data_IF_157829050318
#
_entry.id   IF_157829050318
#
_cell.length_a   1.000
_cell.length_b   1.000
_cell.length_c   1.000
_cell.angle_alpha   90.00
_cell.angle_beta   90.00
_cell.angle_gamma   90.00
#
_symmetry.space_group_name_H-M   'P 1'
#
loop_
_entity.id
_entity.type
_entity.pdbx_description
1 polymer ?
#
# COMPACT_ATOMS: atom_id res chain seq x y z
N UNK A 1 -5.61 5.26 21.04
CA UNK A 1 -5.66 4.46 19.75
C UNK A 1 -5.37 5.07 18.38
N UNK A 2 -5.64 6.76 17.92
CA UNK A 2 -5.12 7.13 16.79
C UNK A 2 -3.71 7.63 17.21
N UNK A 3 -3.24 7.94 18.43
CA UNK A 3 -1.73 8.44 18.41
C UNK A 3 -0.43 6.83 18.37
N UNK A 4 -1.20 6.14 18.90
CA UNK A 4 -0.13 4.67 18.60
C UNK A 4 0.00 4.43 16.91
N UNK A 5 -0.94 4.94 16.09
CA UNK A 5 -0.86 4.52 14.47
C UNK A 5 0.39 5.12 13.91
N UNK A 6 0.43 6.39 14.53
CA UNK A 6 1.17 7.40 13.88
C UNK A 6 2.90 6.87 14.52
N UNK A 7 2.18 6.57 16.05
CA UNK A 7 4.07 6.54 15.98
C UNK A 7 4.28 5.41 15.83
N UNK A 8 4.09 3.97 15.16
CA UNK A 8 4.93 3.22 14.46
C UNK A 8 4.91 3.69 12.88
N UNK A 9 4.75 4.32 12.56
CA UNK A 9 5.03 5.45 11.39
C UNK A 9 6.23 5.75 11.46
N UNK A 10 6.50 6.75 12.46
CA UNK A 10 7.62 7.73 12.92
C UNK A 10 9.10 7.25 12.73
N UNK A 11 8.88 6.34 13.01
CA UNK A 11 10.50 5.50 12.83
C UNK A 11 10.75 5.41 10.94
N UNK A 12 9.69 5.39 9.96
CA UNK A 12 9.91 5.51 8.71
C UNK A 12 10.01 6.78 8.03
N UNK A 13 9.46 8.03 8.85
CA UNK A 13 9.45 9.14 8.09
C UNK A 13 10.98 9.95 8.86
N UNK A 14 11.11 9.98 10.01
CA UNK A 14 12.04 10.57 11.09
C UNK A 14 13.36 10.04 11.08
N UNK A 15 13.99 8.72 11.06
CA UNK A 15 14.68 7.72 11.60
C UNK A 15 16.12 7.68 10.54
N UNK A 16 16.43 9.19 10.03
CA UNK A 16 17.28 9.17 8.92
C UNK A 16 18.50 10.16 9.76
N UNK A 17 18.86 9.98 11.35
CA UNK A 17 20.12 10.91 12.15
C UNK A 17 21.54 10.01 11.75
N UNK A 18 21.97 9.91 10.74
CA UNK A 18 23.21 9.29 10.47
C UNK A 18 24.43 9.76 11.67
N UNK A 19 24.29 9.45 12.72
CA UNK A 19 25.55 9.60 13.62
C UNK A 19 26.75 9.50 13.42
N UNK A 20 26.98 11.19 12.87
CA UNK A 20 28.63 11.02 12.38
C UNK A 20 28.97 11.91 14.02
N UNK A 21 29.87 11.24 14.47
CA UNK A 21 30.75 11.52 15.83
C UNK A 21 31.67 13.04 15.50
N UNK A 22 30.72 14.53 15.43
CA UNK A 22 31.75 15.32 15.13
C UNK A 22 31.10 16.19 16.56
N UNK A 23 31.73 16.68 17.40
CA UNK A 23 31.40 17.23 18.67
C UNK A 23 31.47 18.95 18.02
N UNK A 24 29.57 19.22 18.59
CA UNK A 24 29.47 20.91 18.12
C UNK A 24 30.02 21.51 19.31
N UNK A 25 30.50 22.76 18.80
CA UNK A 25 30.91 23.97 19.51
C UNK A 25 29.90 24.59 19.36
N UNK A 26 29.22 25.37 20.34
CA UNK A 26 28.56 26.37 21.08
C UNK A 26 28.01 27.63 20.32
N UNK A 27 27.71 27.80 19.36
CA UNK A 27 27.40 29.35 18.85
C UNK A 27 26.17 29.82 19.06
N UNK A 28 26.06 30.82 19.62
CA UNK A 28 25.09 31.72 20.35
C UNK A 28 24.44 31.98 19.45
N UNK A 29 23.11 32.14 19.27
CA UNK A 29 21.84 32.72 18.46
C UNK A 29 21.53 33.83 19.69
N UNK A 30 21.14 34.91 18.75
CA UNK A 30 20.37 36.01 19.33
C UNK A 30 19.18 36.07 18.46
N UNK A 31 17.88 36.30 19.48
CA UNK A 31 16.80 36.23 18.62
C UNK A 31 16.32 37.78 17.79
N UNK A 32 15.96 37.45 16.61
CA UNK A 32 15.26 38.65 15.86
C UNK A 32 13.88 38.80 15.97
N UNK A 33 13.46 39.93 16.44
CA UNK A 33 12.56 40.03 16.79
C UNK A 33 11.60 40.93 15.24
N UNK A 34 10.63 40.10 15.03
CA UNK A 34 9.89 40.70 14.11
C UNK A 34 8.22 41.60 14.35
N UNK A 35 8.12 42.41 13.57
CA UNK A 35 7.28 43.65 14.02
C UNK A 35 5.89 43.38 13.32
N UNK A 36 4.94 43.52 14.11
CA UNK A 36 3.66 43.68 13.80
C UNK A 36 3.30 44.43 12.33
N UNK A 37 2.50 44.71 11.93
CA UNK A 37 2.12 45.42 10.74
C UNK A 37 0.68 45.13 10.04
N UNK A 38 -0.27 45.49 10.33
CA UNK A 38 -1.65 45.68 9.45
C UNK A 38 -1.71 46.98 8.89
N UNK A 39 -2.35 47.38 7.65
CA UNK A 39 -3.94 47.38 7.92
C UNK A 39 -3.91 46.97 6.33
N UNK A 40 -5.07 46.59 5.55
CA UNK A 40 -5.94 47.39 4.73
C UNK A 40 -5.77 47.27 3.44
N UNK A 41 -6.64 46.07 2.36
CA UNK A 41 -6.59 45.75 0.78
C UNK A 41 -7.84 45.11 0.74
N UNK A 42 -8.97 45.72 0.26
CA UNK A 42 -10.15 45.42 0.07
C UNK A 42 -9.75 44.82 -1.34
N UNK A 43 -10.73 43.25 -1.92
CA UNK A 43 -10.21 43.15 -3.09
C UNK A 43 -11.75 42.24 -2.93
N UNK A 44 -12.13 42.11 -4.39
CA UNK A 44 -13.26 42.30 -5.50
C UNK A 44 -14.39 40.79 -5.12
N UNK A 45 -15.48 41.02 -4.54
CA UNK A 45 -16.80 40.11 -5.05
C UNK A 45 -16.70 40.13 -6.01
N UNK A 46 -16.70 38.86 -6.77
CA UNK A 46 -17.31 38.30 -7.94
C UNK A 46 -16.90 37.11 -8.94
N UNK A 47 -17.48 35.83 -8.29
CA UNK A 47 -17.47 34.59 -9.19
C UNK A 47 -18.45 33.62 -8.23
N UNK A 48 -19.91 34.01 -7.87
CA UNK A 48 -21.10 32.92 -7.36
C UNK A 48 -21.28 32.34 -9.10
N UNK A 49 -21.05 31.50 -9.44
CA UNK A 49 -21.43 30.48 -10.42
C UNK A 49 -22.56 29.66 -9.56
N UNK A 50 -23.81 30.26 -9.76
CA UNK A 50 -25.00 29.56 -9.12
C UNK A 50 -25.18 27.79 -10.23
N UNK A 51 -25.10 27.22 -9.19
CA UNK A 51 -25.81 25.67 -9.52
C UNK A 51 -27.56 25.66 -9.13
N UNK A 52 -28.22 25.42 -9.34
CA UNK A 52 -29.32 25.44 -9.15
C UNK A 52 -29.69 24.15 -7.79
N UNK A 53 -29.89 24.66 -6.57
CA UNK A 53 -30.25 23.79 -5.69
C UNK A 53 -31.48 23.60 -6.04
N UNK A 54 -31.96 22.68 -6.80
CA UNK A 54 -33.20 21.70 -6.09
C UNK A 54 -33.18 20.44 -7.19
N UNK A 55 -33.10 19.44 -5.49
CA UNK A 55 -33.67 17.78 -6.10
C UNK A 55 -32.74 16.64 -5.43
N UNK A 56 -32.38 17.14 -4.27
CA UNK A 56 -32.16 16.22 -3.45
C UNK A 56 -32.96 16.04 -2.24
N UNK A 57 -34.53 15.90 -2.24
CA UNK A 57 -35.10 15.33 -1.23
C UNK A 57 -34.98 13.39 -1.47
N UNK A 58 -34.07 12.79 -1.60
CA UNK A 58 -33.77 11.23 -0.74
C UNK A 58 -33.46 11.48 0.17
N UNK A 59 -34.27 10.63 1.31
CA UNK A 59 -33.92 9.99 2.23
C UNK A 59 -32.86 9.36 2.46
N UNK A 60 -31.74 9.61 3.66
CA UNK A 60 -30.20 8.73 3.77
C UNK A 60 -30.66 7.47 4.36
N UNK A 61 -29.74 6.50 3.13
CA UNK A 61 -30.23 5.21 3.59
C UNK A 61 -29.86 4.95 5.14
N UNK A 62 -30.60 4.28 5.66
CA UNK A 62 -30.26 3.63 7.31
C UNK A 62 -29.12 2.96 7.35
N UNK A 63 -28.04 3.60 7.93
CA UNK A 63 -26.54 3.26 8.51
C UNK A 63 -26.60 1.73 9.11
N UNK A 64 -26.32 0.57 8.62
CA UNK A 64 -25.84 -0.25 9.43
C UNK A 64 -24.57 -0.94 9.11
N UNK A 65 -23.92 -1.12 10.47
CA UNK A 65 -22.73 -1.86 10.69
C UNK A 65 -22.73 -3.09 9.55
N UNK A 66 -21.82 -3.23 8.23
CA UNK A 66 -22.33 -4.50 7.38
C UNK A 66 -21.86 -5.71 8.13
N UNK A 67 -20.82 -5.64 9.10
CA UNK A 67 -20.46 -7.03 10.24
C UNK A 67 -21.56 -7.55 10.67
N UNK A 68 -22.79 -6.85 11.03
CA UNK A 68 -23.72 -7.52 12.20
C UNK A 68 -25.16 -7.61 11.45
N UNK A 69 -25.05 -7.64 10.10
CA UNK A 69 -26.37 -8.03 9.13
C UNK A 69 -26.53 -8.98 8.29
N UNK A 70 -25.65 -10.09 8.20
CA UNK A 70 -25.51 -11.09 7.44
C UNK A 70 -26.37 -12.07 7.61
N UNK A 71 -27.95 -11.35 8.26
CA UNK A 71 -29.15 -12.07 8.27
C UNK A 71 -30.11 -11.29 7.54
N UNK A 72 -29.70 -9.96 6.67
CA UNK A 72 -30.70 -9.13 6.32
C UNK A 72 -30.93 -9.01 5.23
N UNK A 73 -29.81 -9.63 4.14
CA UNK A 73 -29.70 -10.01 2.56
C UNK A 73 -31.10 -11.02 2.45
N UNK A 74 -32.30 -10.61 2.61
CA UNK A 74 -33.32 -11.31 2.38
C UNK A 74 -34.03 -10.89 1.30
N UNK A 75 -33.59 -10.73 0.03
CA UNK A 75 -34.12 -10.63 -1.48
C UNK A 75 -33.53 -11.58 -2.25
N UNK A 76 -34.33 -12.58 -2.55
CA UNK A 76 -33.58 -14.36 -3.55
C UNK A 76 -33.84 -13.76 -4.91
N UNK A 77 -34.57 -12.92 -5.40
CA UNK A 77 -34.79 -12.79 -6.85
C UNK A 77 -34.11 -12.35 -7.92
N UNK A 78 -32.44 -12.27 -7.67
CA UNK A 78 -31.31 -11.84 -8.66
C UNK A 78 -31.12 -12.83 -9.11
N UNK A 79 -30.55 -14.30 -8.56
CA UNK A 79 -30.09 -15.47 -8.85
C UNK A 79 -30.82 -16.61 -9.16
N UNK A 80 -30.46 -16.88 -10.83
CA UNK A 80 -31.36 -17.56 -11.05
C UNK A 80 -30.68 -19.07 -9.87
N UNK A 81 -31.36 -19.89 -9.38
CA UNK A 81 -31.50 -21.16 -8.39
C UNK A 81 -30.49 -22.23 -9.45
N UNK A 82 -30.76 -21.98 -10.47
CA UNK A 82 -30.38 -23.64 -11.45
C UNK A 82 -29.10 -23.21 -11.93
N UNK A 83 -28.69 -22.08 -12.18
CA UNK A 83 -27.40 -22.63 -12.85
C UNK A 83 -26.21 -22.15 -11.89
N UNK A 84 -27.23 -21.55 -10.66
CA UNK A 84 -25.73 -21.40 -9.28
C UNK A 84 -25.57 -22.95 -9.01
N UNK A 85 -26.24 -23.88 -9.13
CA UNK A 85 -26.24 -25.17 -8.41
C UNK A 85 -24.97 -26.05 -9.19
N UNK A 86 -25.12 -26.06 -10.47
CA UNK A 86 -23.95 -26.44 -11.56
C UNK A 86 -22.72 -25.93 -11.52
N UNK A 87 -22.52 -24.34 -11.37
CA UNK A 87 -21.32 -23.95 -10.73
C UNK A 87 -20.49 -24.04 -9.64
N UNK A 88 -21.26 -24.07 -8.39
CA UNK A 88 -20.72 -24.37 -7.23
C UNK A 88 -19.97 -25.80 -6.96
N UNK A 89 -20.16 -26.84 -8.08
CA UNK A 89 -19.75 -28.32 -7.69
C UNK A 89 -18.49 -28.43 -8.72
N UNK A 90 -18.06 -28.11 -9.06
CA UNK A 90 -16.81 -28.08 -10.26
C UNK A 90 -15.72 -27.55 -9.34
N UNK A 91 -14.92 -28.71 -8.51
CA UNK A 91 -14.03 -27.93 -7.81
C UNK A 91 -12.53 -27.47 -8.76
N UNK A 92 -12.48 -27.47 -9.78
CA UNK A 92 -11.39 -26.75 -10.90
C UNK A 92 -11.93 -25.51 -10.48
N UNK A 93 -13.28 -25.28 -10.83
CA UNK A 93 -13.22 -23.81 -10.95
C UNK A 93 -13.35 -22.96 -9.41
N UNK A 94 -13.73 -23.75 -8.58
CA UNK A 94 -12.95 -22.89 -7.27
C UNK A 94 -11.93 -22.69 -7.19
N UNK A 95 -11.40 -23.70 -7.49
CA UNK A 95 -9.80 -23.53 -7.18
C UNK A 95 -9.25 -22.51 -7.92
N UNK A 96 -9.82 -22.07 -9.45
CA UNK A 96 -9.34 -20.98 -10.30
C UNK A 96 -10.04 -19.49 -9.59
N UNK A 97 -10.92 -19.84 -8.75
CA UNK A 97 -11.77 -18.80 -8.35
C UNK A 97 -10.85 -18.05 -7.04
N UNK A 98 -10.62 -19.23 -6.61
CA UNK A 98 -9.89 -18.96 -4.95
C UNK A 98 -8.10 -18.28 -5.81
N UNK A 99 -7.83 -19.02 -6.73
CA UNK A 99 -6.36 -18.30 -7.09
C UNK A 99 -6.92 -17.05 -7.77
N UNK A 100 -7.68 -16.77 -8.24
CA UNK A 100 -7.87 -15.15 -8.51
C UNK A 100 -8.11 -13.84 -7.71
N UNK A 101 -9.10 -14.75 -6.65
CA UNK A 101 -9.68 -13.88 -5.64
C UNK A 101 -7.91 -13.80 -4.39
N UNK A 102 -6.79 -14.31 -4.26
CA UNK A 102 -5.48 -14.47 -3.77
C UNK A 102 -4.81 -13.31 -4.06
N UNK A 103 -5.07 -13.43 -5.66
CA UNK A 103 -4.46 -12.29 -6.54
C UNK A 103 -2.95 -13.08 -7.05
N UNK A 104 -2.86 -14.54 -7.36
CA UNK A 104 -1.59 -15.15 -7.15
C UNK A 104 -0.12 -14.80 -8.04
N UNK A 105 -0.67 -13.65 -8.77
CA UNK A 105 0.21 -13.35 -9.40
C UNK A 105 1.04 -12.35 -8.58
N UNK A 106 0.47 -11.74 -7.32
CA UNK A 106 1.62 -11.21 -6.29
C UNK A 106 2.24 -11.59 -5.68
N UNK A 107 1.92 -13.02 -5.95
CA UNK A 107 2.76 -14.10 -4.97
C UNK A 107 4.51 -14.09 -4.96
N UNK A 108 4.64 -14.37 -6.44
CA UNK A 108 5.83 -14.04 -6.40
C UNK A 108 6.85 -12.27 -6.19
N UNK A 109 5.92 -11.49 -7.08
CA UNK A 109 6.42 -9.95 -5.92
C UNK A 109 7.01 -9.75 -4.76
N UNK A 110 6.05 -10.93 -3.70
CA UNK A 110 6.09 -10.75 -2.46
C UNK A 110 7.35 -11.65 -2.00
N UNK A 111 7.32 -12.84 -2.47
CA UNK A 111 8.65 -13.44 -2.33
C UNK A 111 10.24 -12.66 -2.81
N UNK A 112 9.63 -12.20 -3.71
CA UNK A 112 11.08 -11.23 -3.97
C UNK A 112 11.34 -10.57 -3.24
N UNK A 113 10.27 -9.52 -3.36
CA UNK A 113 10.46 -8.45 -2.09
C UNK A 113 10.71 -8.75 -0.75
N UNK A 114 10.19 -10.11 0.20
CA UNK A 114 10.85 -11.15 1.44
C UNK A 114 12.57 -11.14 1.27
N UNK A 115 12.80 -12.09 -0.01
CA UNK A 115 13.93 -12.44 -0.37
C UNK A 115 15.38 -11.26 -0.37
N UNK A 116 14.49 -10.44 -0.81
CA UNK A 116 15.40 -8.97 -1.07
C UNK A 116 15.47 -8.79 0.53
N UNK A 117 14.66 -8.64 0.97
CA UNK A 117 15.15 -8.16 2.72
C UNK A 117 15.65 -8.83 3.30
N UNK A 118 15.39 -10.15 3.30
CA UNK A 118 15.95 -10.91 4.15
C UNK A 118 18.21 -10.79 3.43
N UNK A 119 18.05 -11.14 2.45
CA UNK A 119 19.15 -10.78 1.37
C UNK A 119 20.11 -9.75 1.88
N UNK A 120 19.26 -8.81 1.84
CA UNK A 120 20.21 -7.60 2.29
C UNK A 120 20.49 -7.07 3.92
N UNK A 121 19.80 -8.26 4.57
CA UNK A 121 20.00 -8.04 5.95
C UNK A 121 21.41 -9.79 6.12
N UNK A 122 21.24 -10.69 5.48
CA UNK A 122 22.12 -11.64 5.80
C UNK A 122 23.69 -11.75 4.66
N UNK A 123 23.35 -10.99 3.76
CA UNK A 123 24.26 -11.28 2.56
C UNK A 123 24.67 -12.45 1.85
N UNK A 124 23.57 -13.34 2.38
CA UNK A 124 24.03 -14.87 1.95
C UNK A 124 22.58 -15.59 1.80
N UNK A 125 22.57 -15.80 0.53
CA UNK A 125 21.25 -16.69 0.27
C UNK A 125 21.22 -18.20 0.83
N UNK A 126 22.44 -18.79 1.04
CA UNK A 126 22.42 -20.21 1.82
C UNK A 126 21.56 -19.87 3.29
N UNK A 127 22.41 -19.10 3.56
CA UNK A 127 22.16 -18.74 5.56
C UNK A 127 20.45 -18.25 5.56
N UNK A 128 20.29 -17.82 4.39
CA UNK A 128 18.74 -17.23 4.31
C UNK A 128 17.95 -18.46 4.09
N UNK A 129 18.00 -19.34 3.32
CA UNK A 129 17.31 -20.49 3.22
C UNK A 129 17.43 -21.36 4.07
N UNK A 130 18.29 -21.51 5.20
CA UNK A 130 18.43 -22.45 6.29
C UNK A 130 17.80 -21.77 7.88
N UNK A 131 17.38 -20.72 7.25
CA UNK A 131 17.19 -19.68 8.31
C UNK A 131 15.23 -19.96 8.57
N UNK A 132 14.91 -20.88 9.39
CA UNK A 132 13.36 -21.19 9.59
C UNK A 132 12.56 -19.89 10.12
N UNK A 133 12.50 -18.69 10.70
CA UNK A 133 12.06 -17.63 10.99
C UNK A 133 12.32 -16.76 9.84
N UNK A 134 13.40 -16.79 8.80
CA UNK A 134 13.10 -16.02 7.42
C UNK A 134 12.01 -16.73 6.64
N UNK A 135 11.31 -18.51 6.51
CA UNK A 135 10.91 -18.88 5.75
C UNK A 135 9.60 -18.57 6.48
N UNK A 136 9.58 -18.79 8.21
CA UNK A 136 8.15 -18.84 8.68
C UNK A 136 7.47 -17.18 7.95
N UNK A 137 8.51 -15.97 7.98
CA UNK A 137 8.02 -14.58 8.16
C UNK A 137 7.50 -14.31 6.39
N UNK A 138 8.01 -15.14 5.46
CA UNK A 138 8.15 -15.25 4.01
C UNK A 138 6.75 -15.58 3.92
N UNK A 139 6.43 -16.51 4.33
CA UNK A 139 4.58 -17.68 4.28
C UNK A 139 3.78 -16.39 4.79
N UNK A 140 4.11 -16.44 6.64
CA UNK A 140 3.22 -14.68 6.75
C UNK A 140 2.99 -13.78 5.87
N UNK A 141 3.77 -13.13 5.48
CA UNK A 141 4.15 -12.42 4.11
C UNK A 141 2.84 -12.84 2.81
N UNK A 142 2.78 -13.66 2.55
CA UNK A 142 2.25 -14.18 1.91
C UNK A 142 0.45 -14.44 2.14
N UNK A 143 0.54 -14.90 3.56
CA UNK A 143 -0.84 -15.09 3.81
C UNK A 143 -1.58 -13.98 3.90
N UNK A 144 -0.89 -12.63 4.87
CA UNK A 144 -1.03 -11.86 4.84
C UNK A 144 -1.74 -11.06 3.59
N UNK A 145 -0.74 -10.83 2.43
CA UNK A 145 -1.12 -10.36 1.37
C UNK A 145 -2.06 -11.04 0.61
N UNK A 146 -2.12 -12.68 0.73
CA UNK A 146 -3.33 -13.06 -0.04
C UNK A 146 -4.55 -12.98 1.27
N UNK A 147 -4.69 -12.80 2.38
CA UNK A 147 -5.64 -12.27 3.14
C UNK A 147 -6.22 -10.95 2.94
N UNK A 148 -5.27 -10.09 2.78
CA UNK A 148 -5.47 -8.63 2.88
C UNK A 148 -6.91 -8.47 1.16
N UNK A 149 -6.33 -9.25 0.17
CA UNK A 149 -6.78 -9.54 -0.75
C UNK A 149 -8.27 -9.75 -1.10
N UNK A 150 -8.24 -10.80 -0.41
CA UNK A 150 -9.79 -11.24 0.32
C UNK A 150 -10.87 -10.19 0.38
N UNK A 151 -10.06 -10.10 1.75
CA UNK A 151 -11.16 -9.03 2.33
C UNK A 151 -11.09 -7.89 1.72
N UNK A 152 -10.41 -7.29 0.90
CA UNK A 152 -10.47 -6.25 0.24
C UNK A 152 -11.62 -6.38 -0.71
N UNK A 153 -11.84 -7.16 -1.54
CA UNK A 153 -12.74 -7.90 -2.52
C UNK A 153 -13.90 -8.10 -2.23
N UNK A 154 -13.90 -9.00 -0.73
CA UNK A 154 -15.30 -8.74 0.15
C UNK A 154 -16.33 -7.85 0.06
N UNK A 155 -15.28 -6.41 1.00
CA UNK A 155 -15.85 -5.38 0.78
C UNK A 155 -16.10 -4.74 -0.14
N UNK A 156 -15.63 -4.68 -1.08
CA UNK A 156 -15.37 -3.84 -2.09
C UNK A 156 -16.80 -4.42 -3.68
N UNK A 157 -17.21 -5.38 -3.03
CA UNK A 157 -18.39 -5.74 -4.07
C UNK A 157 -19.13 -5.39 -4.78
N UNK A 158 -19.56 -4.51 -3.93
CA UNK A 158 -20.19 -3.11 -4.68
C UNK A 158 -19.60 -2.38 -5.84
N UNK A 159 -18.42 -1.50 -5.01
CA UNK A 159 -17.29 -1.08 -6.13
C UNK A 159 -16.80 -1.76 -7.13
N UNK A 160 -16.59 -3.08 -7.00
CA UNK A 160 -16.10 -4.06 -8.22
C UNK A 160 -16.97 -4.11 -9.52
N UNK A 161 -18.54 -3.98 -9.09
CA UNK A 161 -19.41 -4.30 -10.01
C UNK A 161 -19.28 -3.42 -11.30
N UNK A 162 -18.54 -2.24 -10.64
CA UNK A 162 -18.34 -0.93 -12.06
C UNK A 162 -17.30 -0.65 -12.09
N UNK A 163 -16.09 -0.95 -11.40
CA UNK A 163 -15.00 -0.91 -11.54
C UNK A 163 -13.62 -1.99 -12.05
N UNK A 164 -14.82 -3.69 -11.96
CA UNK A 164 -13.91 -4.65 -11.98
C UNK A 164 -14.57 -5.73 -12.02
N UNK A 165 -15.53 -5.51 -12.86
CA UNK A 165 -16.76 -6.42 -13.03
C UNK A 165 -16.55 -8.55 -13.40
N UNK A 166 -15.06 -8.30 -13.33
CA UNK A 166 -14.84 -9.70 -13.54
C UNK A 166 -13.66 -10.34 -12.57
N UNK A 167 -14.42 -9.87 -11.17
CA UNK A 167 -13.52 -10.17 -9.92
C UNK A 167 -14.76 -11.44 -9.74
N UNK A 168 -13.85 -12.69 -8.73
CA UNK A 168 -14.70 -14.05 -8.56
C UNK A 168 -15.75 -13.66 -7.84
N UNK A 169 -15.62 -13.02 -6.43
CA UNK A 169 -17.15 -12.50 -5.53
C UNK A 169 -17.95 -11.81 -6.67
N UNK A 170 -17.58 -11.15 -7.68
CA UNK A 170 -19.11 -10.53 -8.45
C UNK A 170 -19.38 -11.30 -9.67
N UNK A 171 -18.72 -12.16 -10.04
CA UNK A 171 -19.01 -13.44 -11.41
C UNK A 171 -19.58 -14.50 -10.63
N UNK A 172 -19.58 -14.76 -9.02
CA UNK A 172 -20.30 -15.48 -8.55
C UNK A 172 -19.24 -16.77 -8.37
N UNK A 173 -17.90 -17.32 -8.91
CA UNK A 173 -17.06 -18.31 -9.19
C UNK A 173 -16.43 -18.28 -7.70
N UNK A 174 -16.84 -17.56 -7.06
CA UNK A 174 -16.56 -17.57 -5.35
C UNK A 174 -17.97 -17.41 -4.23
N UNK A 175 -18.63 -17.46 -3.00
CA UNK A 175 -19.32 -17.27 -2.43
C UNK A 175 -18.60 -16.53 -1.12
N UNK A 176 -19.46 -15.58 -0.88
CA UNK A 176 -18.93 -14.53 0.14
C UNK A 176 -18.52 -15.29 1.24
N UNK A 177 -19.39 -16.49 1.58
CA UNK A 177 -19.40 -16.97 3.68
C UNK A 177 -17.45 -17.65 2.83
N UNK A 178 -17.40 -18.68 1.75
CA UNK A 178 -16.26 -19.06 1.17
C UNK A 178 -14.96 -18.29 1.30
N UNK A 179 -15.08 -16.95 0.78
CA UNK A 179 -14.08 -15.91 1.18
C UNK A 179 -13.60 -15.39 2.32
N UNK A 180 -14.89 -15.16 3.49
CA UNK A 180 -13.98 -15.23 4.75
C UNK A 180 -14.02 -16.20 5.06
N UNK A 181 -13.75 -17.44 4.91
CA UNK A 181 -13.34 -18.89 5.42
C UNK A 181 -12.07 -19.14 5.11
N UNK A 182 -11.70 -18.70 3.40
CA UNK A 182 -10.25 -18.77 3.10
C UNK A 182 -9.47 -17.95 3.96
N UNK A 183 -10.11 -16.39 3.87
CA UNK A 183 -9.45 -15.32 4.41
C UNK A 183 -9.24 -15.39 6.17
N UNK A 184 -9.66 -16.32 7.03
CA UNK A 184 -9.69 -16.74 8.45
C UNK A 184 -8.87 -17.89 8.21
N UNK A 185 -8.41 -18.50 7.60
CA UNK A 185 -8.12 -19.83 7.50
C UNK A 185 -6.24 -19.68 7.45
N UNK A 186 -6.00 -18.93 6.28
CA UNK A 186 -4.94 -17.98 5.69
C UNK A 186 -4.42 -17.18 7.06
N UNK A 187 -4.93 -16.39 7.80
CA UNK A 187 -4.39 -15.37 9.35
C UNK A 187 -4.29 -16.59 10.10
N UNK A 188 -5.20 -17.34 10.63
CA UNK A 188 -4.65 -18.46 11.63
C UNK A 188 -3.48 -19.11 11.21
N UNK A 189 -3.20 -19.39 9.94
CA UNK A 189 -1.71 -20.04 9.79
C UNK A 189 -0.58 -19.25 9.49
N UNK A 190 -0.82 -18.13 9.54
CA UNK A 190 0.27 -16.98 9.38
C UNK A 190 0.22 -16.91 11.48
N UNK A 191 -0.30 -17.03 11.71
CA UNK A 191 -0.85 -16.88 13.09
C UNK A 191 -0.12 -18.14 13.79
N UNK A 192 -0.27 -19.22 13.45
CA UNK A 192 0.51 -20.50 13.88
C UNK A 192 2.41 -20.52 13.55
N UNK A 193 2.40 -19.58 12.11
CA UNK A 193 3.82 -19.79 11.55
C UNK A 193 4.60 -18.29 12.82
N UNK A 194 3.89 -17.69 13.58
CA UNK A 194 4.74 -16.76 14.51
C UNK A 194 5.16 -17.41 15.36
N UNK A 195 4.78 -18.40 15.37
CA UNK A 195 5.91 -19.31 16.75
C UNK A 195 7.65 -19.76 16.16
N UNK A 196 7.68 -19.32 15.14
CA UNK A 196 8.97 -19.31 14.68
C UNK A 196 9.95 -18.55 14.50
N UNK A 197 9.20 -17.12 14.85
CA UNK A 197 9.80 -16.24 14.57
C UNK A 197 10.39 -15.61 15.62
N UNK A 198 11.55 -14.56 16.21
CA UNK A 198 11.72 -13.91 17.13
C UNK A 198 10.59 -13.12 18.19
N UNK A 199 10.51 -13.67 19.25
CA UNK A 199 9.47 -12.76 19.57
C UNK A 199 9.16 -11.09 19.48
N UNK A 200 10.29 -10.25 19.35
CA UNK A 200 10.12 -9.09 18.86
C UNK A 200 8.92 -8.94 17.41
N UNK A 201 9.39 -9.64 16.61
CA UNK A 201 8.75 -9.98 15.29
C UNK A 201 7.26 -10.96 15.08
N UNK A 202 7.34 -11.68 16.06
CA UNK A 202 6.04 -12.25 16.98
C UNK A 202 4.50 -11.37 17.14
N UNK A 203 5.26 -10.14 17.88
CA UNK A 203 4.38 -8.86 18.23
C UNK A 203 4.03 -8.17 16.85
N UNK A 204 4.95 -8.32 16.00
CA UNK A 204 4.86 -7.02 14.94
C UNK A 204 4.11 -7.95 14.06
N UNK A 205 4.30 -9.11 13.83
CA UNK A 205 3.08 -10.00 12.48
C UNK A 205 2.02 -10.12 12.91
N UNK A 206 1.03 -10.27 14.65
CA UNK A 206 0.56 -10.06 15.44
C UNK A 206 -0.59 -8.84 15.20
N UNK A 207 0.58 -7.71 15.01
CA UNK A 207 -0.35 -6.49 14.71
C UNK A 207 -0.63 -6.16 13.32
N UNK A 208 0.30 -6.53 12.46
CA UNK A 208 -0.07 -6.82 11.40
C UNK A 208 -1.20 -7.63 10.25
N UNK A 209 -1.62 -8.99 11.15
CA UNK A 209 -3.22 -9.40 11.37
C UNK A 209 -4.16 -8.48 11.72
N UNK A 210 -4.06 -8.07 13.01
CA UNK A 210 -4.92 -7.26 13.14
C UNK A 210 -4.83 -6.13 12.36
N UNK A 211 -4.41 -5.10 12.19
CA UNK A 211 -3.94 -4.34 11.20
C UNK A 211 -5.02 -4.27 9.75
N UNK A 212 -4.51 -5.95 9.08
CA UNK A 212 -4.95 -5.95 8.30
C UNK A 212 -6.96 -6.10 8.19
N UNK A 213 -6.99 -6.79 9.34
CA UNK A 213 -9.01 -6.93 9.67
C UNK A 213 -9.48 -5.60 9.73
N UNK A 214 -8.75 -4.90 10.42
CA UNK A 214 -9.38 -3.45 10.99
C UNK A 214 -8.75 -2.45 9.96
N UNK A 215 -8.14 -2.48 8.26
CA UNK A 215 -7.62 -1.74 7.65
C UNK A 215 -9.10 -1.39 6.54
N UNK A 216 -10.23 -2.61 6.34
CA UNK A 216 -11.01 -2.36 4.68
C UNK A 216 -11.68 -1.56 6.03
N UNK A 217 -12.65 -1.82 6.76
CA UNK A 217 -13.63 -1.43 7.78
C UNK A 217 -13.54 0.26 8.05
N UNK A 218 -12.23 0.58 8.61
CA UNK A 218 -11.89 1.65 9.33
C UNK A 218 -11.07 2.46 8.58
N UNK A 219 -10.27 2.08 7.91
CA UNK A 219 -8.55 3.35 7.14
C UNK A 219 -8.89 3.56 5.92
N UNK A 220 -10.05 2.22 5.21
CA UNK A 220 -9.69 2.81 3.32
C UNK A 220 -10.46 3.77 3.16
N UNK A 221 -11.77 4.31 4.18
CA UNK A 221 -12.48 5.48 4.69
C UNK A 221 -11.74 7.10 4.41
N UNK A 222 -10.77 6.74 4.43
CA UNK A 222 -10.11 8.10 5.37
C UNK A 222 -8.82 8.14 4.18
N UNK A 223 -8.75 9.74 3.03
CA UNK A 223 -8.23 9.86 1.95
C UNK A 223 -6.41 9.69 2.67
N UNK A 224 -5.96 9.65 1.43
CA UNK A 224 -4.62 9.74 1.57
C UNK A 224 -3.57 8.73 2.68
N UNK A 225 -4.59 8.54 3.89
CA UNK A 225 -4.69 7.09 4.99
C UNK A 225 -4.53 5.87 4.31
N UNK A 226 -5.39 6.32 3.64
CA UNK A 226 -5.12 4.49 2.84
C UNK A 226 -4.27 3.95 2.17
N UNK A 227 -3.88 5.05 1.21
CA UNK A 227 -2.74 4.92 0.29
C UNK A 227 -1.37 5.01 0.81
N UNK A 228 -1.07 5.21 2.22
CA UNK A 228 0.05 5.14 2.77
C UNK A 228 0.09 4.02 3.97
N UNK A 229 -1.16 3.44 4.40
CA UNK A 229 -1.55 2.18 4.78
C UNK A 229 -0.85 1.23 4.11
N UNK A 230 -1.63 1.15 2.72
CA UNK A 230 -0.88 -0.15 1.61
C UNK A 230 0.73 0.50 1.74
N UNK A 231 0.87 1.47 1.13
CA UNK A 231 2.47 1.37 1.01
C UNK A 231 3.20 0.92 1.86
N UNK A 232 3.23 1.25 3.57
CA UNK A 232 3.21 0.59 4.34
C UNK A 232 3.46 -0.69 4.41
N UNK A 233 2.44 -1.14 4.27
CA UNK A 233 2.30 -2.73 4.55
C UNK A 233 3.65 -3.03 3.36
N UNK A 234 3.66 -2.96 2.27
CA UNK A 234 4.76 -3.23 1.03
C UNK A 234 5.81 -3.19 1.33
N UNK A 235 6.01 -2.18 2.08
CA UNK A 235 7.46 -1.73 2.61
C UNK A 235 8.18 -2.61 3.69
N UNK A 236 6.95 -2.58 4.48
CA UNK A 236 7.38 -3.13 6.07
C UNK A 236 7.67 -4.67 5.48
N UNK A 237 6.85 -5.47 4.33
CA UNK A 237 6.94 -6.87 4.16
C UNK A 237 7.90 -7.28 3.89
N UNK A 238 8.81 -6.16 3.06
CA UNK A 238 10.94 -6.37 3.10
C UNK A 238 11.75 -6.52 4.40
N UNK A 239 10.97 -5.28 5.42
CA UNK A 239 11.73 -5.09 6.21
C UNK A 239 11.43 -5.74 7.43
N UNK A 240 10.47 -6.63 7.20
CA UNK A 240 9.61 -7.83 8.66
C UNK A 240 10.81 -8.99 8.18
N UNK A 241 10.58 -9.74 6.60
CA UNK A 241 11.72 -10.69 6.41
C UNK A 241 13.19 -10.55 6.59
N UNK A 242 13.63 -9.05 5.87
CA UNK A 242 15.13 -8.93 6.91
C UNK A 242 15.28 -9.07 8.08
N UNK A 243 14.55 -8.38 8.80
CA UNK A 243 14.54 -8.52 10.50
C UNK A 243 14.39 -9.69 11.27
N UNK A 244 13.67 -10.68 10.53
CA UNK A 244 13.20 -11.96 10.74
C UNK A 244 14.59 -13.06 10.43
N UNK A 245 14.81 -12.68 9.69
CA UNK A 245 15.97 -13.55 9.13
C UNK A 245 17.60 -13.96 10.06
N UNK A 246 17.30 -12.84 11.15
CA UNK A 246 18.83 -13.00 11.52
C UNK A 246 18.09 -12.16 13.28
N UNK A 247 18.67 -12.98 13.92
CA UNK A 247 18.98 -12.71 15.59
C UNK A 247 19.35 -11.04 15.92
N UNK A 248 20.39 -10.86 15.14
CA UNK A 248 21.18 -9.29 14.89
C UNK A 248 20.21 -8.04 15.36
N UNK A 249 20.54 -7.50 16.23
CA UNK A 249 19.80 -6.83 16.56
C UNK A 249 20.59 -5.51 16.07
N UNK A 250 21.47 -5.06 15.14
CA UNK A 250 21.78 -3.93 14.10
C UNK A 250 20.72 -4.54 12.76
N UNK A 251 20.44 -3.48 12.03
CA UNK A 251 20.14 -3.40 10.73
C UNK A 251 21.19 -3.09 9.76
N UNK A 252 20.80 -3.45 8.53
CA UNK A 252 21.50 -2.59 7.74
C UNK A 252 21.25 -1.79 7.42
N UNK A 253 21.72 -0.85 6.76
CA UNK A 253 21.20 0.85 6.31
C UNK A 253 20.60 0.26 5.05
N UNK A 254 21.04 -0.60 4.12
CA UNK A 254 20.55 -0.87 2.68
C UNK A 254 19.08 -1.23 3.24
N UNK A 255 18.79 -2.16 4.05
CA UNK A 255 17.62 -2.48 4.12
C UNK A 255 16.57 -1.39 4.37
N UNK A 256 16.87 -0.12 5.20
CA UNK A 256 16.20 0.84 5.12
C UNK A 256 15.82 1.89 3.80
N UNK A 257 16.66 1.71 3.40
CA UNK A 257 17.06 2.22 1.97
C UNK A 257 15.91 1.51 0.90
N UNK A 258 16.11 0.34 1.08
CA UNK A 258 15.16 -0.71 0.02
C UNK A 258 13.87 -0.43 0.33
N UNK A 259 13.65 -0.76 2.00
CA UNK A 259 11.85 0.02 2.77
C UNK A 259 11.44 1.15 2.07
N UNK A 260 12.19 2.17 2.13
CA UNK A 260 12.33 3.43 1.60
C UNK A 260 11.44 3.67 0.25
N UNK A 261 12.68 2.97 -0.48
CA UNK A 261 12.21 2.79 -2.06
C UNK A 261 10.77 2.51 -2.74
N UNK A 262 11.10 0.94 -1.41
CA UNK A 262 9.40 0.23 -1.60
C UNK A 262 8.08 0.91 -1.35
N UNK A 263 8.23 1.85 -0.36
CA UNK A 263 7.35 2.58 0.62
C UNK A 263 6.67 3.81 -0.55
N UNK A 264 7.94 4.59 -1.35
CA UNK A 264 7.34 5.61 -2.28
C UNK A 264 7.14 5.25 -3.08
N UNK A 265 7.60 3.89 -3.89
CA UNK A 265 7.17 3.33 -5.34
C UNK A 265 5.34 3.12 -5.12
N UNK A 266 5.50 2.06 -3.73
CA UNK A 266 4.28 1.69 -4.34
C UNK A 266 2.97 2.81 -3.42
N UNK A 267 3.34 4.35 -3.17
CA UNK A 267 2.38 5.47 -2.18
C UNK A 267 2.40 6.04 -3.91
N UNK A 268 3.46 5.88 -5.05
CA UNK A 268 2.71 6.43 -6.34
C UNK A 268 1.94 5.77 -6.95
N UNK A 269 2.21 4.09 -6.74
CA UNK A 269 1.17 3.26 -7.49
C UNK A 269 -0.55 3.95 -7.14
N UNK A 270 -0.13 3.71 -5.63
CA UNK A 270 -1.73 3.82 -5.26
C UNK A 270 -2.05 4.62 -5.22
N UNK A 271 -1.52 6.21 -5.30
CA UNK A 271 -2.20 7.94 -5.77
C UNK A 271 -2.99 7.59 -7.06
N UNK A 272 -2.04 7.14 -7.90
CA UNK A 272 -2.35 6.62 -9.50
C UNK A 272 -3.35 6.08 -9.71
N UNK A 273 -3.26 4.80 -8.93
CA UNK A 273 -4.48 3.58 -9.43
C UNK A 273 -6.11 4.76 -8.59
N UNK A 274 -5.85 5.63 -7.50
CA UNK A 274 -7.23 6.45 -7.21
C UNK A 274 -7.10 7.33 -8.42
N UNK A 275 -6.60 7.93 -9.20
CA UNK A 275 -7.00 8.76 -10.34
C UNK A 275 -7.38 8.27 -11.47
N UNK A 276 -6.97 7.01 -11.57
CA UNK A 276 -7.64 6.00 -12.67
C UNK A 276 -9.08 5.89 -12.20
N UNK A 277 -9.52 5.09 -10.87
CA UNK A 277 -10.64 4.45 -10.37
C UNK A 277 -11.70 5.41 -10.22
N UNK A 278 -11.33 7.08 -10.33
CA UNK A 278 -12.10 7.69 -9.71
C UNK A 278 -13.83 7.97 -10.19
N UNK A 279 -14.21 7.77 -11.07
CA UNK A 279 -15.15 7.49 -11.53
C UNK A 279 -16.15 6.53 -10.65
N UNK A 280 -15.71 5.29 -10.29
CA UNK A 280 -15.98 4.18 -9.19
C UNK A 280 -16.20 4.76 -7.90
N UNK A 281 -15.05 5.09 -7.62
CA UNK A 281 -15.40 5.52 -6.30
C UNK A 281 -15.81 6.74 -5.68
N UNK A 282 -16.48 7.85 -7.24
CA UNK A 282 -17.08 9.24 -7.18
C UNK A 282 -18.55 8.18 -6.63
N UNK A 283 -19.27 7.39 -7.76
CA UNK A 283 -20.35 6.85 -7.59
C UNK A 283 -20.43 6.32 -6.45
N UNK A 284 -19.46 5.62 -5.90
CA UNK A 284 -19.88 4.89 -4.23
C UNK A 284 -20.01 5.33 -2.92
N UNK A 285 -19.49 6.86 -3.24
CA UNK A 285 -19.55 7.85 -2.15
C UNK A 285 -18.11 7.83 -1.62
N UNK A 286 -16.78 6.79 -2.40
CA UNK A 286 -15.55 6.82 -1.66
C UNK A 286 -14.79 7.86 -2.00
N UNK A 287 -14.20 8.54 -0.81
CA UNK A 287 -13.51 9.07 -0.48
C UNK A 287 -11.97 9.34 -0.70
N UNK A 288 -11.64 9.75 -1.89
CA UNK A 288 -10.46 10.08 -2.75
C UNK A 288 -9.33 10.86 -2.40
N UNK A 289 -8.31 11.19 -2.44
CA UNK A 289 -7.43 12.54 -2.65
C UNK A 289 -7.99 12.80 -4.38
N UNK A 290 -7.82 12.17 -5.59
CA UNK A 290 -8.43 12.89 -6.80
C UNK A 290 -9.61 13.25 -6.58
N UNK A 291 -10.60 12.40 -5.88
CA UNK A 291 -12.18 12.63 -5.63
C UNK A 291 -12.70 14.01 -5.02
N UNK A 292 -11.71 14.34 -3.70
CA UNK A 292 -11.57 15.73 -3.08
C UNK A 292 -10.83 16.64 -3.75
N UNK A 293 -9.97 16.70 -4.07
CA UNK A 293 -8.83 17.57 -4.57
C UNK A 293 -8.61 17.67 -5.81
N UNK A 294 -8.96 17.20 -6.96
CA UNK A 294 -8.97 16.61 -8.20
C UNK A 294 -8.16 16.07 -8.92
N UNK A 295 -7.86 15.33 -9.99
CA UNK A 295 -6.77 14.31 -10.78
C UNK A 295 -4.70 14.96 -10.20
N UNK A 296 -5.12 16.19 -10.86
CA UNK A 296 -3.51 17.03 -10.86
C UNK A 296 -2.90 17.18 -9.21
N UNK A 297 -3.89 17.27 -8.36
CA UNK A 297 -3.38 17.34 -6.83
C UNK A 297 -2.82 16.13 -6.89
N UNK A 298 -3.95 14.68 -6.76
CA UNK A 298 -3.36 13.51 -6.86
C UNK A 298 -1.80 13.47 -7.43
N UNK A 299 -2.04 13.36 -8.48
CA UNK A 299 -0.41 13.16 -9.64
C UNK A 299 0.48 14.29 -8.95
N UNK A 300 0.25 15.42 -8.43
CA UNK A 300 1.72 16.19 -8.00
C UNK A 300 2.16 15.31 -6.69
N UNK A 301 1.26 14.70 -5.45
CA UNK A 301 1.75 13.99 -4.64
C UNK A 301 2.48 12.98 -5.44
N UNK A 302 2.52 12.01 -6.10
CA UNK A 302 2.92 11.04 -6.61
C UNK A 302 3.67 11.61 -6.82
N UNK A 303 4.28 12.82 -8.01
CA UNK A 303 5.48 13.08 -8.67
C UNK A 303 6.48 13.75 -7.35
N UNK A 304 5.64 14.37 -6.25
CA UNK A 304 6.81 14.83 -5.06
C UNK A 304 7.07 14.08 -4.63
N UNK A 305 6.22 13.07 -4.24
CA UNK A 305 6.93 11.81 -3.06
C UNK A 305 8.02 11.13 -3.89
N UNK A 306 7.92 10.87 -5.27
CA UNK A 306 9.05 10.34 -6.10
C UNK A 306 10.30 11.04 -6.30
N UNK A 307 10.23 12.44 -6.61
CA UNK A 307 11.25 13.47 -5.95
C UNK A 307 12.00 13.26 -5.22
N UNK A 308 11.08 13.38 -4.40
CA UNK A 308 11.72 13.32 -2.50
C UNK A 308 12.70 11.48 -2.54
N UNK A 309 11.83 10.66 -2.72
CA UNK A 309 11.97 9.44 -2.76
C UNK A 309 14.05 9.24 -3.52
N UNK A 310 14.03 10.08 -4.75
CA UNK A 310 15.56 9.73 -5.57
C UNK A 310 16.03 10.71 -5.00
N UNK A 311 15.96 12.30 -4.03
CA UNK A 311 16.79 13.14 -3.61
C UNK A 311 17.02 12.35 -2.52
N UNK A 312 16.19 12.16 -1.75
CA UNK A 312 16.97 11.01 -0.23
C UNK A 312 17.87 9.90 -0.87
N UNK A 313 17.56 8.97 -1.15
CA UNK A 313 17.96 7.92 -1.48
C UNK A 313 19.59 7.85 -2.20
N UNK A 314 19.42 9.32 -3.39
CA UNK A 314 20.64 9.02 -3.61
C UNK A 314 21.97 10.12 -2.63
N UNK A 315 21.03 10.84 -1.72
CA UNK A 315 22.26 11.51 -0.70
C UNK A 315 22.74 10.32 0.61
N UNK A 316 21.85 9.36 0.69
CA UNK A 316 22.16 8.68 1.37
C UNK A 316 22.92 7.54 0.96
N UNK A 317 23.04 7.24 -0.49
CA UNK A 317 23.81 6.39 -1.01
C UNK A 317 25.38 7.31 -1.35
N UNK A 318 25.09 8.50 -1.76
CA UNK A 318 26.42 8.96 -1.75
C UNK A 318 27.38 9.27 -1.14
N UNK A 319 26.94 8.56 0.13
CA UNK A 319 28.27 8.66 1.59
C UNK A 319 29.42 7.67 1.39
N UNK A 320 28.62 6.23 0.50
CA UNK A 320 29.56 5.73 0.43
C UNK A 320 29.87 4.62 -1.03
N UNK A 321 28.65 4.85 -1.48
CA UNK A 321 28.01 4.26 -3.03
C UNK A 321 27.46 5.35 -4.21
N UNK A 322 27.80 4.85 -4.86
CA UNK A 322 27.51 5.87 -6.52
C UNK A 322 25.52 5.67 -6.06
N UNK A 323 24.87 6.76 -6.34
CA UNK A 323 23.62 7.11 -6.63
C UNK A 323 23.18 7.26 -7.95
N UNK A 324 24.09 6.96 -9.12
CA UNK A 324 23.52 7.31 -10.27
C UNK A 324 22.92 5.74 -11.39
N UNK A 325 23.01 4.75 -10.96
CA UNK A 325 22.74 3.66 -10.74
C UNK A 325 21.60 3.69 -10.79
N UNK A 326 20.91 4.29 -8.94
CA UNK A 326 19.53 4.00 -8.73
C UNK A 326 18.44 5.21 -9.39
N UNK A 327 19.71 6.80 -9.39
CA UNK A 327 18.93 7.56 -10.47
C UNK A 327 18.72 7.02 -12.10
N UNK A 328 19.70 6.47 -12.71
CA UNK A 328 18.93 5.93 -14.07
C UNK A 328 17.62 4.74 -13.83
N UNK A 329 18.00 4.03 -13.06
CA UNK A 329 16.72 3.16 -13.05
C UNK A 329 15.45 3.87 -12.63
N UNK A 330 15.42 4.64 -12.38
CA UNK A 330 14.13 5.33 -11.37
C UNK A 330 13.86 6.30 -12.41
N UNK A 331 14.63 7.08 -13.44
CA UNK A 331 13.85 7.92 -14.38
C UNK A 331 13.31 7.58 -15.04
N UNK A 332 13.03 6.33 -15.69
CA UNK A 332 11.53 6.03 -16.61
C UNK A 332 10.24 6.61 -16.08
N UNK A 333 10.15 6.41 -14.17
CA UNK A 333 9.45 6.56 -13.57
C UNK A 333 8.38 8.60 -14.08
N UNK A 334 9.85 9.08 -14.07
CA UNK A 334 9.14 10.58 -14.67
C UNK A 334 8.45 11.15 -16.07
N UNK A 335 8.98 10.03 -16.92
CA UNK A 335 8.60 10.28 -18.08
C UNK A 335 7.59 9.45 -18.21
N UNK A 336 6.63 8.37 -17.64
CA UNK A 336 5.86 7.98 -17.42
C UNK A 336 4.52 9.15 -16.49
N UNK A 337 5.09 9.84 -15.53
CA UNK A 337 4.28 10.99 -14.74
C UNK A 337 4.06 12.23 -15.97
N UNK A 338 4.83 12.87 -16.33
CA UNK A 338 5.19 13.33 -18.34
C UNK A 338 3.87 13.12 -18.58
N UNK A 339 4.15 11.70 -19.36
CA UNK A 339 2.88 11.24 -20.25
C UNK A 339 1.77 11.32 -19.14
N UNK A 340 1.35 10.70 -18.27
CA UNK A 340 -0.17 10.74 -17.85
C UNK A 340 -0.44 11.78 -17.85
N UNK A 341 0.20 13.18 -17.43
CA UNK A 341 -0.24 14.48 -17.46
C UNK A 341 -0.58 15.03 -19.11
N UNK A 342 0.45 14.51 -19.86
CA UNK A 342 0.11 15.26 -21.49
C UNK A 342 -1.28 14.11 -22.02
N UNK A 343 -1.45 13.29 -21.41
CA UNK A 343 -2.87 12.83 -22.00
C UNK A 343 -4.20 12.74 -21.02
N UNK A 344 -3.69 13.78 -20.47
CA UNK A 344 -5.37 14.09 -19.89
C UNK A 344 -5.61 12.93 -18.48
N UNK A 345 -4.55 12.58 -17.76
CA UNK A 345 -5.00 11.17 -16.79
C UNK A 345 -5.93 10.03 -17.67
N UNK A 346 -5.56 9.54 -18.76
CA UNK A 346 -6.01 8.76 -19.42
C UNK A 346 -5.74 7.34 -18.59
N UNK A 347 -6.98 6.30 -18.36
CA UNK A 347 -6.95 5.48 -17.86
C UNK A 347 -6.04 3.94 -17.86
N UNK A 348 -5.77 4.63 -19.38
CA UNK A 348 -4.87 3.62 -19.72
C UNK A 348 -3.31 3.37 -19.69
N UNK A 349 -3.04 5.30 -20.21
CA UNK A 349 -1.88 5.37 -19.87
C UNK A 349 -1.16 4.89 -18.03
N UNK A 350 -2.43 5.82 -17.11
CA UNK A 350 -1.75 5.14 -15.67
C UNK A 350 -2.08 3.88 -15.47
N UNK A 351 -2.84 2.28 -16.25
CA UNK A 351 -2.31 1.07 -15.80
C UNK A 351 -1.24 0.79 -16.97
N UNK A 352 -0.31 1.46 -17.49
CA UNK A 352 0.44 1.23 -18.25
C UNK A 352 2.17 1.80 -17.79
N UNK A 353 1.57 3.11 -17.10
CA UNK A 353 2.72 3.67 -16.05
C UNK A 353 2.48 2.68 -14.48
N UNK A 354 1.98 2.08 -13.85
CA UNK A 354 1.29 1.23 -12.46
C UNK A 354 2.19 0.18 -13.37
N UNK A 355 2.02 -0.57 -14.00
CA UNK A 355 2.31 -1.90 -14.22
C UNK A 355 4.23 -1.97 -14.47
N UNK A 356 4.32 -0.81 -14.69
CA UNK A 356 5.66 -0.78 -15.41
C UNK A 356 6.47 -0.13 -14.25
N UNK A 357 6.25 0.67 -13.42
CA UNK A 357 7.19 0.90 -11.96
C UNK A 357 7.36 -0.01 -11.27
N UNK A 358 6.89 -1.38 -11.56
CA UNK A 358 7.98 -2.67 -10.53
C UNK A 358 8.97 -2.68 -11.51
N UNK A 359 9.42 -2.13 -12.73
CA UNK A 359 10.66 -2.59 -13.18
C UNK A 359 11.50 -1.79 -12.40
N UNK A 360 11.64 -0.33 -12.95
CA UNK A 360 12.42 0.66 -11.83
C UNK A 360 12.62 0.51 -10.49
N UNK A 361 11.78 -0.25 -9.66
CA UNK A 361 12.11 -0.76 -8.35
C UNK A 361 12.58 -2.01 -8.29
N UNK A 362 12.09 -2.87 -8.99
CA UNK A 362 13.59 -4.22 -9.08
C UNK A 362 14.50 -4.20 -9.76
N UNK A 363 14.94 -3.42 -10.59
CA UNK A 363 16.27 -2.58 -10.89
C UNK A 363 17.16 -1.79 -9.34
N UNK A 364 16.26 -1.30 -8.76
CA UNK A 364 16.79 -0.45 -7.36
C UNK A 364 17.63 -1.01 -6.22
N UNK A 365 16.67 -2.63 -6.52
CA UNK A 365 16.73 -3.65 -5.31
C UNK A 365 17.74 -4.56 -5.51
N UNK A 366 17.81 -4.70 -6.78
CA UNK A 366 19.25 -5.21 -7.44
C UNK A 366 20.59 -4.58 -7.34
N UNK A 367 20.18 -3.77 -7.46
CA UNK A 367 21.74 -2.33 -6.92
C UNK A 367 21.75 -2.54 -5.99
N UNK A 368 20.60 -2.21 -4.90
CA UNK A 368 21.06 -2.38 -3.15
C UNK A 368 21.54 -4.09 -3.36
N UNK A 369 21.51 -4.84 -3.39
CA UNK A 369 21.58 -6.31 -3.37
C UNK A 369 23.06 -6.45 -3.92
N UNK A 370 23.82 -5.59 -4.91
CA UNK A 370 24.99 -6.02 -5.75
C UNK A 370 26.03 -5.18 -4.25
N UNK A 371 25.63 -3.67 -3.93
CA UNK A 371 26.24 -2.89 -3.48
C UNK A 371 26.27 -3.31 -1.81
N UNK A 372 25.50 -4.15 -1.17
CA UNK A 372 25.62 -5.03 -0.38
C UNK A 372 26.42 -6.00 -0.23
N UNK A 373 27.20 -6.49 -0.64
CA UNK A 373 28.44 -7.57 -1.34
C UNK A 373 29.62 -7.20 -1.51
N UNK A 374 29.81 -5.78 -1.74
CA UNK A 374 31.08 -5.22 -2.11
C UNK A 374 31.22 -4.56 -0.52
#
# INVERSE_FOLDING_TARGET
MRIFYLLSILPFIGGFTIHSSVSPQPSTFTPLNIYNGTPGGRLNRDLRATLPINELKGNPPSEGCPILNLHRCKNPSMYDKNDNIQMLSNPIQKTRGFLKLIRYKNILPTLLLTTTGGFLQTQSITQLLKSTSFLASSMITVCIMASSMILNDLFDIHVDKINNANRPLVTGEVHPQEAVTYAALLLLFAECLTRYLPQQMQMVANWAIVNIVLYTPLLKRIPLVKNISCATIVAFSLYFAGKSATSSVATSPLLYVAAHTVFFGSLHNELLLDIRDIEGDVKNHIRTVPGLFGKTVAWSLAAIGMVYNVVKISTALSVQYSPAPFVLAMSPIFYHLYQIRRQHYSSAVIKKAVDFTNVPLLLSLLYFCKISIS
#
